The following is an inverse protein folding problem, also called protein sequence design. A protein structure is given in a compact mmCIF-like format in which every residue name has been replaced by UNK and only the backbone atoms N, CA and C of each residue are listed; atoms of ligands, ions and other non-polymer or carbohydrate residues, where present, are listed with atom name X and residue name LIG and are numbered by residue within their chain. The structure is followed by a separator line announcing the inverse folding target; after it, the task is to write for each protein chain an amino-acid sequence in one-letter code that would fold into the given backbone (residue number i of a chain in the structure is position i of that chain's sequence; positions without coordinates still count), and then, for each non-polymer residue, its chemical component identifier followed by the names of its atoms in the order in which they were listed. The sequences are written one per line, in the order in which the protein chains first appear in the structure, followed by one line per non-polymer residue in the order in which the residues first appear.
data_IF_955161477728
#
_entry.id   IF_955161477728
#
_cell.length_a   1.000
_cell.length_b   1.000
_cell.length_c   1.000
_cell.angle_alpha   90.00
_cell.angle_beta   90.00
_cell.angle_gamma   90.00
#
_symmetry.space_group_name_H-M   'P 1'
#
loop_
_entity.id
_entity.type
_entity.pdbx_description
1 polymer ?
#
# COMPACT_ATOMS: atom_id res chain seq x y z
N UNK A 1 -30.56 -49.05 -10.46
CA UNK A 1 -30.36 -49.37 -9.22
C UNK A 1 -29.10 -48.69 -8.84
N UNK A 2 -29.22 -47.59 -8.13
CA UNK A 2 -29.16 -47.31 -7.00
C UNK A 2 -28.75 -45.84 -6.51
N UNK A 3 -30.38 -45.25 -6.97
CA UNK A 3 -30.78 -43.79 -6.46
C UNK A 3 -30.68 -43.44 -5.75
N UNK A 4 -30.46 -42.15 -4.71
CA UNK A 4 -30.70 -41.10 -3.22
C UNK A 4 -29.70 -40.88 -2.58
N UNK A 5 -29.14 -39.82 -2.72
CA UNK A 5 -28.77 -39.02 -1.22
C UNK A 5 -28.24 -38.08 -1.76
N UNK A 6 -29.18 -36.67 -2.24
CA UNK A 6 -29.41 -35.62 -1.98
C UNK A 6 -29.76 -34.60 -0.98
N UNK A 7 -29.19 -34.67 0.00
CA UNK A 7 -29.53 -34.00 1.59
C UNK A 7 -29.13 -32.72 1.16
N UNK A 8 -30.43 -31.59 1.02
CA UNK A 8 -30.36 -30.63 0.88
C UNK A 8 -30.32 -30.00 2.27
N UNK A 9 -29.08 -28.96 2.59
CA UNK A 9 -29.13 -28.21 3.54
C UNK A 9 -29.64 -26.97 3.29
N UNK A 10 -30.72 -26.56 3.90
CA UNK A 10 -31.37 -25.36 4.21
C UNK A 10 -30.76 -24.79 4.73
N UNK A 11 -30.57 -23.58 4.14
CA UNK A 11 -30.13 -22.27 5.48
C UNK A 11 -31.35 -21.33 5.95
N UNK A 12 -31.29 -21.24 6.77
CA UNK A 12 -32.25 -20.17 7.45
C UNK A 12 -32.17 -18.63 6.70
N UNK A 13 -33.15 -17.79 6.37
CA UNK A 13 -33.37 -16.80 6.06
C UNK A 13 -32.56 -15.51 7.24
N UNK A 14 -31.70 -14.60 6.64
CA UNK A 14 -30.87 -13.69 7.15
C UNK A 14 -32.44 -12.88 7.03
N UNK A 15 -32.57 -12.82 8.07
CA UNK A 15 -33.34 -11.71 8.64
C UNK A 15 -33.03 -10.46 9.10
N UNK A 16 -33.27 -9.07 7.89
CA UNK A 16 -32.72 -7.77 8.51
C UNK A 16 -33.31 -7.21 9.29
N UNK A 17 -32.81 -7.21 10.18
CA UNK A 17 -33.08 -5.81 11.21
C UNK A 17 -33.18 -4.61 10.64
N UNK A 18 -34.98 -3.82 10.85
CA UNK A 18 -34.37 -2.76 9.66
C UNK A 18 -34.15 -1.66 10.96
N UNK A 19 -33.20 -0.67 10.79
CA UNK A 19 -32.56 0.42 11.31
C UNK A 19 -33.72 1.07 12.15
N UNK A 20 -33.50 0.61 13.91
CA UNK A 20 -34.09 1.64 14.76
C UNK A 20 -33.50 3.32 14.89
N UNK A 21 -33.98 3.82 13.75
CA UNK A 21 -34.68 5.37 14.12
C UNK A 21 -35.17 5.27 14.96
N UNK A 22 -35.25 6.49 16.54
CA UNK A 22 -35.82 7.07 16.90
C UNK A 22 -35.84 5.64 18.67
N UNK A 23 -35.22 6.34 19.16
CA UNK A 23 -35.23 6.45 20.65
C UNK A 23 -34.12 7.44 21.06
N UNK A 24 -33.98 8.37 21.40
CA UNK A 24 -33.06 9.17 22.21
C UNK A 24 -32.28 8.46 23.66
N UNK A 25 -31.33 8.10 23.59
CA UNK A 25 -30.19 7.79 24.83
C UNK A 25 -28.72 8.42 24.82
N UNK A 26 -28.41 9.38 25.40
CA UNK A 26 -27.17 10.28 24.90
C UNK A 26 -26.00 9.48 26.01
N UNK A 27 -26.80 8.07 26.34
CA UNK A 27 -25.52 7.47 27.16
C UNK A 27 -24.65 6.61 27.11
N UNK A 28 -24.77 6.07 25.43
CA UNK A 28 -24.03 5.40 24.57
C UNK A 28 -22.79 5.90 23.94
N UNK A 29 -22.97 6.67 23.71
CA UNK A 29 -21.51 7.89 22.83
C UNK A 29 -20.51 7.98 23.95
N UNK A 30 -20.68 8.53 24.89
CA UNK A 30 -19.71 8.34 26.45
C UNK A 30 -18.62 7.48 26.40
N UNK A 31 -19.38 5.92 26.24
CA UNK A 31 -18.93 4.96 26.64
C UNK A 31 -18.21 4.18 25.70
N UNK A 32 -18.18 4.77 23.56
CA UNK A 32 -17.24 3.82 22.77
C UNK A 32 -15.99 5.15 22.62
N UNK A 33 -15.96 5.97 23.49
CA UNK A 33 -14.95 7.30 23.24
C UNK A 33 -13.83 6.54 24.40
N UNK A 34 -14.25 5.98 25.40
CA UNK A 34 -13.42 5.46 26.33
C UNK A 34 -12.44 4.23 26.01
N UNK A 35 -12.76 3.26 24.65
CA UNK A 35 -12.51 2.23 24.50
C UNK A 35 -11.34 2.41 23.73
N UNK A 36 -11.29 3.12 22.49
CA UNK A 36 -10.82 3.60 21.46
C UNK A 36 -10.42 5.38 21.52
N UNK A 37 -9.09 5.34 22.11
CA UNK A 37 -8.41 6.57 22.32
C UNK A 37 -8.61 7.20 20.72
N UNK A 38 -9.20 8.57 20.42
CA UNK A 38 -9.64 8.91 19.30
C UNK A 38 -7.65 9.02 18.85
N UNK A 39 -7.83 8.30 17.80
CA UNK A 39 -6.45 8.58 17.07
C UNK A 39 -6.89 9.88 16.35
N UNK A 40 -5.87 10.56 16.71
CA UNK A 40 -5.59 12.22 16.51
C UNK A 40 -5.67 12.10 14.74
N UNK A 41 -6.83 12.68 14.22
CA UNK A 41 -6.72 13.26 12.45
C UNK A 41 -5.34 13.94 12.28
N UNK A 42 -4.35 14.52 13.61
CA UNK A 42 -3.35 15.06 13.26
C UNK A 42 -2.00 14.70 13.39
N UNK A 43 -1.89 13.44 13.02
CA UNK A 43 -0.80 13.11 13.35
C UNK A 43 0.54 13.07 12.60
N UNK A 44 1.17 13.97 11.98
CA UNK A 44 2.53 14.34 11.72
C UNK A 44 3.42 13.69 12.30
N UNK A 45 3.20 13.20 13.99
CA UNK A 45 3.95 12.29 14.23
C UNK A 45 3.79 10.68 13.77
N UNK A 46 3.17 10.34 13.23
CA UNK A 46 2.56 9.42 13.05
C UNK A 46 3.47 8.05 12.96
N UNK A 47 5.08 7.98 11.98
CA UNK A 47 5.65 7.06 12.29
C UNK A 47 7.21 7.65 11.60
N UNK A 48 7.71 8.06 12.82
CA UNK A 48 9.18 8.44 12.44
C UNK A 48 9.77 6.96 11.96
N UNK A 49 10.82 7.03 11.70
CA UNK A 49 11.94 5.67 11.35
C UNK A 49 12.77 6.01 12.28
N UNK A 50 12.78 5.12 13.25
CA UNK A 50 14.09 5.03 14.40
C UNK A 50 15.24 5.17 13.38
N UNK A 51 16.60 4.87 14.06
CA UNK A 51 17.66 4.72 13.63
C UNK A 51 17.60 3.15 13.84
N UNK A 52 17.08 2.24 14.29
CA UNK A 52 16.98 0.44 14.16
C UNK A 52 16.61 0.38 12.63
N UNK A 53 14.84 1.18 12.45
CA UNK A 53 14.17 0.54 11.10
C UNK A 53 15.16 1.40 9.68
N UNK A 54 15.94 2.41 10.18
CA UNK A 54 16.68 2.71 9.09
C UNK A 54 17.85 1.44 8.75
N UNK A 55 18.31 1.19 9.50
CA UNK A 55 19.16 0.25 9.25
C UNK A 55 18.45 -1.04 8.96
N UNK A 56 17.78 -1.69 9.24
CA UNK A 56 16.68 -2.88 8.61
C UNK A 56 16.43 -2.69 7.44
N UNK A 57 16.19 -1.42 7.22
CA UNK A 57 15.38 -1.09 5.57
C UNK A 57 16.66 -1.07 4.53
N UNK A 58 17.97 -0.49 5.13
CA UNK A 58 19.37 -0.49 4.25
C UNK A 58 19.65 -2.20 4.02
N UNK A 59 19.70 -2.54 5.36
CA UNK A 59 20.60 -3.92 5.28
C UNK A 59 19.61 -5.15 4.23
N UNK A 60 18.57 -5.00 4.25
CA UNK A 60 17.35 -5.95 3.39
C UNK A 60 17.18 -5.51 2.10
N UNK A 61 17.48 -4.05 1.72
CA UNK A 61 17.34 -3.72 0.29
C UNK A 61 18.26 -4.03 -0.15
N UNK A 62 19.61 -4.61 0.07
CA UNK A 62 21.15 -4.68 -0.27
C UNK A 62 20.20 -6.44 -1.28
N UNK A 63 19.49 -6.79 -0.49
CA UNK A 63 19.27 -8.35 -1.08
C UNK A 63 18.62 -7.85 -2.17
N UNK A 64 17.52 -7.15 -2.13
CA UNK A 64 16.49 -6.57 -2.83
C UNK A 64 16.88 -5.70 -4.33
N UNK A 65 18.00 -5.60 -4.43
CA UNK A 65 18.30 -4.85 -5.44
C UNK A 65 18.91 -5.61 -6.84
N UNK A 66 19.18 -6.77 -6.53
CA UNK A 66 19.38 -8.15 -7.49
C UNK A 66 17.98 -8.25 -8.37
N UNK A 67 17.14 -8.37 -7.64
CA UNK A 67 15.37 -8.76 -8.27
C UNK A 67 14.83 -7.48 -8.22
N UNK A 68 15.17 -6.09 -8.10
CA UNK A 68 14.17 -5.47 -8.23
C UNK A 68 13.29 -4.92 -8.92
N UNK A 69 13.87 -4.99 -10.46
CA UNK A 69 13.39 -5.07 -11.36
C UNK A 69 12.51 -5.80 -11.50
N UNK A 70 12.15 -7.05 -11.48
CA UNK A 70 11.19 -7.90 -11.51
C UNK A 70 10.31 -7.91 -9.97
N UNK A 71 10.60 -7.73 -8.68
CA UNK A 71 9.36 -7.17 -8.17
C UNK A 71 8.77 -5.75 -8.53
N UNK A 72 9.38 -4.78 -9.37
CA UNK A 72 8.66 -3.68 -9.44
C UNK A 72 7.49 -4.33 -10.45
N UNK A 73 8.12 -4.67 -11.22
CA UNK A 73 6.82 -5.26 -12.73
C UNK A 73 6.43 -5.92 -12.44
N UNK A 74 6.52 -6.75 -11.18
CA UNK A 74 5.27 -7.34 -10.51
C UNK A 74 4.25 -6.80 -9.33
N UNK A 75 4.94 -5.88 -8.71
CA UNK A 75 4.26 -5.24 -7.91
C UNK A 75 2.99 -3.91 -8.83
N UNK A 76 3.64 -3.30 -9.83
CA UNK A 76 2.71 -2.48 -10.58
C UNK A 76 1.61 -3.65 -11.39
N UNK A 77 1.76 -4.29 -12.33
CA UNK A 77 1.06 -5.13 -12.33
C UNK A 77 0.21 -5.97 -11.62
N UNK A 78 0.51 -6.40 -10.55
CA UNK A 78 -1.09 -6.40 -9.60
C UNK A 78 -1.45 -5.33 -8.89
N UNK A 79 -1.71 -4.06 -8.95
CA UNK A 79 -1.53 -2.84 -8.78
C UNK A 79 -2.77 -2.22 -9.91
N UNK A 80 -2.32 -3.06 -11.31
CA UNK A 80 -3.24 -2.45 -12.63
C UNK A 80 -4.68 -3.52 -12.39
N UNK A 81 -3.92 -4.81 -11.81
CA UNK A 81 -5.34 -6.16 -12.04
C UNK A 81 -6.26 -5.88 -10.40
N UNK A 82 -5.29 -4.99 -9.43
CA UNK A 82 -6.34 -5.10 -8.24
C UNK A 82 -7.08 -3.83 -7.89
N UNK A 83 -6.71 -2.76 -8.56
CA UNK A 83 -6.98 -1.34 -8.01
C UNK A 83 -7.48 -0.88 -9.77
N UNK A 84 -8.55 -1.01 -10.79
CA UNK A 84 -8.41 -0.81 -11.99
C UNK A 84 -8.26 0.14 -12.34
N UNK A 85 -9.11 1.24 -11.45
CA UNK A 85 -8.95 2.78 -11.39
C UNK A 85 -7.74 3.29 -11.74
N UNK A 86 -6.72 2.66 -11.40
CA UNK A 86 -5.47 3.03 -11.35
C UNK A 86 -5.09 2.93 -13.39
N UNK A 87 -5.30 2.03 -14.17
CA UNK A 87 -5.30 2.13 -15.27
C UNK A 87 -5.49 3.35 -16.07
N UNK A 88 -5.83 4.27 -15.35
CA UNK A 88 -6.28 5.81 -15.71
C UNK A 88 -4.80 6.46 -16.32
N UNK A 89 -4.10 6.14 -15.56
CA UNK A 89 -2.30 6.93 -15.67
C UNK A 89 -1.73 6.54 -16.60
N UNK A 90 -2.48 4.98 -17.02
CA UNK A 90 -1.67 4.20 -17.88
C UNK A 90 -2.08 4.26 -19.24
N UNK A 91 -3.00 4.95 -19.49
CA UNK A 91 -3.88 4.76 -20.72
C UNK A 91 -3.61 4.97 -21.86
N UNK A 92 -1.89 5.85 -21.83
CA UNK A 92 -1.58 5.90 -23.26
C UNK A 92 -0.70 4.93 -24.03
N UNK A 93 -0.61 3.47 -22.82
CA UNK A 93 0.22 2.26 -23.31
C UNK A 93 -0.65 1.32 -23.66
N UNK A 94 -0.87 0.35 -25.23
CA UNK A 94 -1.72 -0.13 -25.77
C UNK A 94 -2.13 -1.62 -24.97
N UNK A 95 -1.29 -1.95 -24.08
CA UNK A 95 -1.15 -3.33 -23.27
C UNK A 95 -0.62 -3.03 -21.74
N UNK A 96 -1.90 -3.52 -21.01
CA UNK A 96 -1.55 -3.00 -19.37
C UNK A 96 -1.56 -3.91 -18.45
N UNK A 97 -1.04 -5.32 -19.39
CA UNK A 97 -0.95 -6.79 -18.47
C UNK A 97 -0.16 -6.82 -17.88
N UNK A 98 -0.10 -7.69 -16.84
CA UNK A 98 1.78 -7.78 -16.01
C UNK A 98 2.83 -7.91 -16.58
N UNK A 99 2.48 -9.22 -17.90
CA UNK A 99 3.41 -9.59 -18.99
C UNK A 99 4.32 -8.44 -19.60
N UNK A 100 3.13 -7.29 -19.83
CA UNK A 100 3.48 -6.24 -20.98
C UNK A 100 4.96 -5.45 -20.19
N UNK A 101 6.10 -5.75 -21.38
CA UNK A 101 7.08 -5.42 -21.29
C UNK A 101 7.11 -3.48 -20.77
N UNK A 102 6.25 -2.70 -21.01
CA UNK A 102 5.93 -1.55 -20.36
C UNK A 102 5.96 -1.16 -19.31
N UNK A 103 4.50 -2.21 -18.77
CA UNK A 103 4.69 -2.35 -17.11
C UNK A 103 5.70 -2.96 -16.54
N UNK A 104 6.51 -4.04 -17.23
CA UNK A 104 8.01 -4.34 -16.29
C UNK A 104 8.73 -3.00 -16.46
N UNK A 105 9.16 -2.62 -17.83
CA UNK A 105 10.08 -1.31 -17.40
C UNK A 105 9.61 -0.38 -16.57
N UNK A 106 8.42 0.29 -15.95
CA UNK A 106 7.55 0.87 -15.68
C UNK A 106 8.29 0.66 -13.80
N UNK A 107 7.89 -0.84 -14.06
CA UNK A 107 8.18 -1.14 -12.39
C UNK A 107 9.59 -1.21 -11.93
N UNK A 108 10.69 -1.85 -13.03
CA UNK A 108 12.12 -1.36 -12.73
C UNK A 108 12.39 -0.02 -12.45
N UNK A 109 11.82 1.27 -12.73
CA UNK A 109 11.97 2.67 -13.05
C UNK A 109 11.39 2.91 -11.53
N UNK A 110 10.42 2.73 -11.21
CA UNK A 110 10.07 2.56 -9.89
C UNK A 110 11.12 2.56 -8.69
N UNK A 111 11.26 0.46 -8.91
CA UNK A 111 11.87 0.50 -7.78
C UNK A 111 13.18 1.11 -7.95
N UNK A 112 14.07 1.60 -8.81
CA UNK A 112 15.09 2.38 -9.01
C UNK A 112 15.00 3.32 -8.16
N UNK A 113 13.97 4.02 -8.28
CA UNK A 113 13.57 5.29 -7.39
C UNK A 113 13.44 5.35 -5.78
N UNK A 114 13.07 3.62 -5.60
CA UNK A 114 13.13 3.59 -4.15
C UNK A 114 14.13 3.10 -3.72
N UNK A 115 15.20 2.16 -4.49
CA UNK A 115 16.29 2.15 -3.92
C UNK A 115 16.77 3.54 -3.64
N UNK A 116 16.99 4.08 -4.45
CA UNK A 116 17.73 5.91 -4.11
C UNK A 116 16.85 6.30 -2.86
N UNK A 117 15.71 6.32 -2.89
CA UNK A 117 15.58 7.04 -1.84
C UNK A 117 15.65 6.42 -0.24
N UNK A 118 15.92 4.82 -0.54
CA UNK A 118 16.33 3.89 0.47
C UNK A 118 17.62 4.22 1.08
N UNK A 119 18.55 5.05 0.02
CA UNK A 119 20.19 5.82 -0.12
C UNK A 119 20.06 6.99 0.98
N UNK A 120 19.13 7.47 0.48
CA UNK A 120 18.34 8.88 0.92
C UNK A 120 17.88 9.43 2.27
N UNK A 121 17.40 7.74 2.72
CA UNK A 121 16.47 7.59 3.78
C UNK A 121 16.56 8.40 5.52
N UNK A 122 17.24 9.35 5.26
CA UNK A 122 17.51 10.54 6.18
C UNK A 122 17.10 11.97 5.99
N UNK A 123 16.91 12.24 4.76
CA UNK A 123 16.07 13.39 4.10
C UNK A 123 14.77 13.32 2.88
N UNK A 124 14.15 11.98 3.45
CA UNK A 124 12.75 11.86 2.14
C UNK A 124 12.66 12.69 1.30
N UNK A 125 12.24 13.93 2.51
CA UNK A 125 11.09 15.27 1.19
C UNK A 125 12.13 15.99 0.61
N UNK A 126 13.38 16.12 0.72
CA UNK A 126 14.30 17.05 -0.17
C UNK A 126 14.85 16.35 -1.48
N UNK A 127 15.03 14.79 -1.18
CA UNK A 127 15.66 13.82 -2.44
C UNK A 127 14.27 13.49 -3.02
N UNK A 128 13.11 13.68 -2.78
CA UNK A 128 11.73 13.47 -3.56
C UNK A 128 11.12 14.72 -3.70
N UNK A 129 11.40 16.13 -3.50
CA UNK A 129 10.91 17.19 -3.66
C UNK A 129 10.30 17.29 -5.48
N UNK A 130 11.59 17.28 -6.06
CA UNK A 130 11.08 17.12 -7.62
C UNK A 130 10.61 15.78 -8.20
N UNK A 131 10.17 14.50 -7.84
CA UNK A 131 9.33 13.79 -8.42
C UNK A 131 8.17 13.73 -7.50
N UNK A 132 7.96 14.18 -6.45
CA UNK A 132 6.78 14.61 -5.83
C UNK A 132 5.95 15.75 -6.58
N UNK A 133 6.93 17.22 -7.09
CA UNK A 133 6.37 18.57 -7.93
C UNK A 133 5.69 17.23 -9.39
N UNK A 134 6.57 16.58 -9.95
CA UNK A 134 6.43 15.73 -11.25
C UNK A 134 4.94 15.22 -11.77
N UNK A 135 4.54 14.65 -9.67
CA UNK A 135 3.45 13.76 -9.81
C UNK A 135 2.03 14.12 -9.57
N UNK A 136 2.72 15.68 -8.50
CA UNK A 136 1.23 16.80 -8.18
C UNK A 136 1.05 17.49 -9.38
N UNK A 137 1.75 18.33 -10.67
CA UNK A 137 1.61 19.28 -11.11
C UNK A 137 1.54 18.32 -12.77
N UNK A 138 2.47 17.55 -13.08
CA UNK A 138 2.26 16.77 -14.91
C UNK A 138 1.70 15.89 -14.66
N UNK A 139 1.61 14.90 -13.79
CA UNK A 139 1.36 13.43 -13.79
C UNK A 139 -0.76 13.45 -13.21
N UNK A 140 -0.41 14.52 -11.80
CA UNK A 140 -1.73 14.36 -11.60
C UNK A 140 -2.27 13.48 -10.52
N UNK A 141 -0.96 12.78 -10.09
CA UNK A 141 -1.72 11.31 -9.41
C UNK A 141 -2.38 11.52 -8.10
N UNK A 142 -3.25 10.72 -8.53
CA UNK A 142 -4.23 10.87 -6.64
C UNK A 142 -2.74 10.40 -5.64
N UNK A 143 -2.57 10.95 -4.43
CA UNK A 143 -1.57 10.77 -3.66
C UNK A 143 -2.07 9.47 -2.87
N UNK A 144 -3.40 9.11 -2.54
CA UNK A 144 -4.33 7.59 -2.03
C UNK A 144 -3.05 6.26 -3.15
N UNK A 145 -2.84 6.68 -4.43
CA UNK A 145 -2.40 5.58 -5.05
C UNK A 145 -0.92 5.75 -4.77
N UNK A 146 0.06 6.38 -4.23
CA UNK A 146 1.13 6.04 -3.66
C UNK A 146 0.97 5.33 -2.26
N UNK A 147 -0.07 5.13 -1.31
CA UNK A 147 -0.06 3.88 -0.61
C UNK A 147 -0.31 2.65 -1.19
N UNK A 148 -1.07 2.58 -2.34
CA UNK A 148 -1.77 1.59 -2.68
C UNK A 148 -0.54 1.03 -3.61
N UNK A 149 0.17 1.71 -4.28
CA UNK A 149 1.76 0.84 -4.92
C UNK A 149 2.29 0.04 -3.79
N UNK A 150 2.64 1.07 -2.71
CA UNK A 150 3.27 0.63 -1.41
C UNK A 150 3.07 -0.95 -1.11
N UNK A 151 2.12 -0.88 -0.69
CA UNK A 151 0.78 -1.95 -0.52
C UNK A 151 1.16 -3.14 -1.46
N UNK A 152 1.04 -3.31 -2.78
CA UNK A 152 1.80 -4.17 -3.70
C UNK A 152 3.01 -4.48 -3.95
N UNK A 153 3.86 -3.43 -3.55
CA UNK A 153 5.29 -3.65 -3.60
C UNK A 153 5.81 -4.97 -2.07
N UNK A 154 5.29 -4.06 -0.75
CA UNK A 154 5.35 -4.96 0.38
C UNK A 154 4.96 -6.54 0.19
N UNK A 155 3.50 -6.61 -0.19
CA UNK A 155 3.57 -8.12 -0.33
C UNK A 155 4.63 -8.80 -1.61
N UNK A 156 4.44 -8.25 -2.50
CA UNK A 156 5.63 -8.75 -3.66
C UNK A 156 7.12 -9.24 -2.74
N UNK A 157 7.38 -8.07 -1.97
CA UNK A 157 8.64 -8.35 -1.43
C UNK A 157 8.75 -9.46 -0.72
N UNK A 158 7.48 -10.08 0.56
CA UNK A 158 7.19 -10.92 1.00
C UNK A 158 7.31 -12.30 0.31
N UNK A 159 6.72 -12.18 -1.18
CA UNK A 159 6.79 -13.88 -1.64
C UNK A 159 8.31 -13.88 -2.45
N UNK A 160 8.73 -12.61 -2.32
CA UNK A 160 10.32 -12.83 -2.85
C UNK A 160 11.17 -13.31 -1.93
N UNK A 161 11.18 -12.89 -1.05
CA UNK A 161 11.93 -12.90 0.39
C UNK A 161 11.27 -13.42 1.74
N UNK A 162 10.65 -15.03 1.49
CA UNK A 162 9.73 -15.75 2.68
C UNK A 162 10.54 -16.00 3.79
N UNK A 163 12.10 -15.96 3.71
CA UNK A 163 12.96 -16.51 5.07
C UNK A 163 13.52 -15.17 5.09
N UNK A 164 13.52 -13.91 4.80
CA UNK A 164 14.16 -12.44 5.43
C UNK A 164 13.10 -11.28 5.59
N UNK A 165 11.92 -11.64 4.65
CA UNK A 165 10.67 -10.65 5.07
C UNK A 165 10.41 -10.89 6.62
N UNK A 166 10.96 -11.06 7.39
CA UNK A 166 10.22 -11.10 9.14
C UNK A 166 9.32 -10.58 9.57
N UNK A 167 8.93 -10.47 10.53
CA UNK A 167 8.01 -9.48 11.23
C UNK A 167 8.41 -7.77 11.29
N UNK A 168 10.26 -7.92 12.01
CA UNK A 168 10.48 -6.96 12.09
C UNK A 168 11.10 -6.24 10.81
N UNK A 169 11.39 -6.94 9.64
CA UNK A 169 11.67 -6.12 8.48
C UNK A 169 10.06 -5.28 7.71
N UNK A 170 8.85 -6.51 7.58
CA UNK A 170 7.74 -6.10 7.42
C UNK A 170 7.48 -4.86 8.32
N UNK A 171 7.78 -4.33 9.73
CA UNK A 171 7.13 -3.42 10.32
C UNK A 171 7.86 -2.10 9.70
N UNK A 172 9.57 -2.54 9.68
CA UNK A 172 10.39 -1.00 9.23
C UNK A 172 10.41 -0.79 7.87
N UNK A 173 10.14 -1.87 6.75
CA UNK A 173 9.58 -1.19 5.36
C UNK A 173 8.15 -1.07 5.42
N UNK A 174 6.92 -1.15 6.09
CA UNK A 174 5.94 -0.75 5.85
C UNK A 174 6.17 1.23 6.73
N UNK A 175 6.72 1.11 7.28
CA UNK A 175 7.21 2.79 8.13
C UNK A 175 7.62 3.51 6.96
N UNK A 176 8.88 2.84 6.17
CA UNK A 176 9.61 3.21 5.13
C UNK A 176 8.81 3.86 4.18
N UNK A 177 7.93 2.96 3.46
CA UNK A 177 6.77 3.46 2.28
C UNK A 177 5.98 4.25 3.06
N UNK A 178 5.55 4.51 4.13
CA UNK A 178 4.84 5.64 4.75
C UNK A 178 5.37 6.60 4.28
N UNK A 179 6.58 7.07 5.26
CA UNK A 179 7.27 7.98 5.19
C UNK A 179 7.65 8.66 3.46
N UNK A 180 7.54 7.90 2.89
CA UNK A 180 7.93 7.85 1.18
C UNK A 180 7.00 8.21 0.81
N UNK A 181 5.67 7.66 0.75
CA UNK A 181 3.74 8.04 -0.06
C UNK A 181 4.46 9.72 0.80
N UNK A 182 4.01 9.65 2.03
CA UNK A 182 3.68 11.17 2.50
C UNK A 182 4.75 12.10 1.58
N UNK A 183 6.49 11.77 1.97
CA UNK A 183 7.16 12.97 0.71
C UNK A 183 7.02 13.00 -0.71
N UNK A 184 6.36 12.36 -1.43
CA UNK A 184 5.76 11.81 -2.77
C UNK A 184 4.14 13.09 -2.68
N UNK A 185 3.72 13.41 -1.34
CA UNK A 185 2.31 13.92 -1.36
C UNK A 185 2.50 15.34 -1.11
N UNK A 186 3.97 15.80 -0.65
CA UNK A 186 3.97 17.08 -0.04
C UNK A 186 4.19 18.46 -0.76
N UNK A 187 3.94 17.97 -2.54
CA UNK A 187 3.41 19.22 -3.31
C UNK A 187 2.45 19.57 -3.92
N UNK A 188 1.42 18.61 -3.19
CA UNK A 188 0.07 18.80 -3.05
C UNK A 188 -1.21 19.04 -1.96
N UNK A 189 -0.30 20.02 -1.59
CA UNK A 189 -0.22 20.71 -0.54
C UNK A 189 -0.33 22.09 -0.11
#
# INVERSE_FOLDING_TARGET
MLSKFFTAFSRPPITVLPCCATLGFPIMAALVDSIFPCIPKNSKAAMSLSSKDKTVVKTFWGKVDSKSAEIGGEALGRMLVAYPQTKTYFSHWGDLTPSCPQVKKHGAVIMAAVGKAVKNIDDLTSHLSKLSELHATQLRVDPANFKILAHNIILVLGMYFPGDFTPEVHVSVDKFFNNLAWALSERYR
#
